data_IF_065036986702
#
_entry.id   IF_065036986702
#
_cell.length_a   1.000
_cell.length_b   1.000
_cell.length_c   1.000
_cell.angle_alpha   90.00
_cell.angle_beta   90.00
_cell.angle_gamma   90.00
#
_symmetry.space_group_name_H-M   'P 1'
#
loop_
_entity.id
_entity.type
_entity.pdbx_description
1 polymer ?
#
# COMPACT_ATOMS: atom_id res chain seq x y z
N UNK A 1 -8.51 0.54 11.06
CA UNK A 1 -7.77 0.38 12.53
C UNK A 1 -7.95 -0.66 12.91
N UNK A 2 -7.02 -1.19 13.13
CA UNK A 2 -6.84 -2.99 14.15
C UNK A 2 -8.04 -3.16 15.05
N UNK A 3 -8.75 -3.55 14.80
CA UNK A 3 -9.87 -4.13 15.78
C UNK A 3 -9.21 -4.79 16.85
N UNK A 4 -8.79 -4.38 18.24
CA UNK A 4 -8.27 -5.07 19.00
C UNK A 4 -9.60 -5.65 20.02
N UNK A 5 -9.82 -6.52 19.19
CA UNK A 5 -10.79 -7.57 20.61
C UNK A 5 -10.02 -8.05 21.46
N UNK A 6 -10.74 -7.69 22.90
CA UNK A 6 -9.96 -8.10 24.18
C UNK A 6 -10.16 -9.54 24.22
N UNK A 7 -9.25 -10.45 23.37
CA UNK A 7 -9.47 -11.56 23.67
C UNK A 7 -7.99 -11.93 24.94
N UNK A 8 -8.63 -12.89 25.48
CA UNK A 8 -7.88 -13.27 26.96
C UNK A 8 -6.78 -13.64 26.99
N UNK A 9 -5.87 -13.98 26.25
CA UNK A 9 -4.59 -14.13 26.31
C UNK A 9 -3.76 -12.70 25.96
N UNK A 10 -3.84 -11.13 26.11
CA UNK A 10 -3.70 -10.03 25.96
C UNK A 10 -3.19 -9.85 24.64
N UNK A 11 -4.03 -10.60 23.18
CA UNK A 11 -3.27 -10.28 22.14
C UNK A 11 -1.79 -10.94 21.56
N UNK A 12 -1.56 -11.57 22.01
CA UNK A 12 -0.25 -12.87 21.95
C UNK A 12 -0.30 -13.08 20.66
N UNK A 13 -1.15 -13.78 20.29
CA UNK A 13 -1.56 -14.69 19.25
C UNK A 13 -1.30 -13.87 17.72
N UNK A 14 -1.35 -12.11 18.14
CA UNK A 14 -1.19 -11.47 17.39
C UNK A 14 0.29 -11.20 16.75
N UNK A 15 1.45 -11.59 18.01
CA UNK A 15 2.64 -11.23 17.53
C UNK A 15 2.80 -12.47 16.91
N UNK A 16 2.59 -13.93 16.67
CA UNK A 16 2.82 -15.01 16.35
C UNK A 16 2.16 -14.99 14.99
N UNK A 17 1.04 -14.03 13.95
CA UNK A 17 0.93 -13.99 12.91
C UNK A 17 1.48 -13.54 11.98
N UNK A 18 2.24 -14.36 11.25
CA UNK A 18 2.94 -14.27 9.98
C UNK A 18 2.73 -13.08 8.94
N UNK A 19 1.45 -13.41 8.91
CA UNK A 19 0.93 -12.54 7.69
C UNK A 19 0.32 -11.02 8.21
N UNK A 20 1.09 -10.40 7.43
CA UNK A 20 0.90 -8.62 7.34
C UNK A 20 2.09 -8.51 8.69
N UNK A 21 2.89 -9.25 9.16
CA UNK A 21 3.61 -8.95 10.42
C UNK A 21 4.85 -8.30 9.46
N UNK A 22 5.76 -7.88 9.74
CA UNK A 22 7.38 -7.17 9.66
C UNK A 22 8.18 -9.14 10.19
N UNK A 23 8.10 -9.46 10.85
CA UNK A 23 8.68 -10.48 11.07
C UNK A 23 9.51 -11.55 10.34
N UNK A 24 8.74 -11.88 9.63
CA UNK A 24 9.34 -12.96 8.90
C UNK A 24 10.02 -12.24 7.85
N UNK A 25 9.53 -10.79 7.37
CA UNK A 25 10.75 -10.10 6.49
C UNK A 25 12.53 -10.24 7.58
N UNK A 26 12.33 -9.73 9.29
CA UNK A 26 13.13 -8.92 9.89
C UNK A 26 14.08 -10.66 10.13
N UNK A 27 13.59 -11.90 10.46
CA UNK A 27 13.84 -13.35 10.86
C UNK A 27 14.87 -13.40 10.05
N UNK A 28 15.26 -13.39 8.47
CA UNK A 28 16.77 -13.56 7.91
C UNK A 28 17.65 -12.39 8.23
N UNK A 29 17.25 -11.27 8.24
CA UNK A 29 18.57 -10.54 9.07
C UNK A 29 19.01 -10.61 10.83
N UNK A 30 17.62 -11.47 11.05
CA UNK A 30 17.84 -11.53 13.21
C UNK A 30 19.38 -12.82 13.10
N UNK A 31 18.50 -14.15 12.51
CA UNK A 31 19.61 -15.06 11.99
C UNK A 31 20.82 -14.98 11.86
N UNK A 32 21.14 -14.22 10.49
CA UNK A 32 22.08 -13.40 10.45
C UNK A 32 22.90 -12.79 11.40
N UNK A 33 22.50 -11.79 12.02
CA UNK A 33 23.17 -11.35 13.45
C UNK A 33 23.61 -11.82 14.15
N UNK A 34 22.58 -12.94 14.58
CA UNK A 34 22.86 -14.14 15.92
C UNK A 34 23.67 -15.06 15.23
N UNK A 35 23.82 -15.59 14.02
CA UNK A 35 24.70 -16.32 13.85
C UNK A 35 26.07 -15.97 13.62
N UNK A 36 26.51 -14.79 13.48
CA UNK A 36 27.72 -13.92 13.39
C UNK A 36 28.35 -13.57 14.70
N UNK A 37 27.46 -13.38 15.70
CA UNK A 37 26.72 -13.52 17.33
C UNK A 37 27.92 -14.41 17.81
N UNK A 38 27.20 -15.75 17.35
CA UNK A 38 27.61 -16.89 17.75
C UNK A 38 28.55 -17.00 17.31
N UNK A 39 29.07 -17.38 16.64
CA UNK A 39 31.11 -17.37 15.96
C UNK A 39 31.99 -16.68 16.23
N UNK A 40 31.37 -15.32 16.38
CA UNK A 40 32.43 -14.38 17.45
C UNK A 40 32.41 -15.14 18.63
N UNK A 41 31.69 -14.87 19.54
CA UNK A 41 31.54 -15.62 21.39
C UNK A 41 32.25 -17.18 21.00
N UNK A 42 32.26 -17.92 20.35
CA UNK A 42 32.55 -19.15 20.35
C UNK A 42 34.40 -19.10 19.60
N UNK A 43 34.93 -18.10 19.86
CA UNK A 43 36.49 -18.05 19.22
C UNK A 43 37.09 -18.64 18.06
N UNK A 44 36.18 -19.19 17.18
CA UNK A 44 36.65 -19.66 16.05
C UNK A 44 37.50 -18.65 14.51
N UNK A 45 37.13 -17.56 15.29
CA UNK A 45 37.27 -16.50 14.43
C UNK A 45 38.96 -15.91 14.94
N UNK A 46 39.45 -16.27 15.81
CA UNK A 46 40.80 -15.99 16.97
C UNK A 46 41.94 -15.96 16.29
N UNK A 47 41.70 -17.51 15.78
CA UNK A 47 43.32 -17.72 14.57
C UNK A 47 43.22 -17.21 12.95
N UNK A 48 41.93 -16.56 12.64
CA UNK A 48 41.92 -16.36 11.36
C UNK A 48 42.46 -14.73 11.34
N UNK A 49 42.27 -14.10 12.42
CA UNK A 49 42.32 -12.36 12.40
C UNK A 49 43.68 -12.22 13.06
N UNK A 50 44.34 -13.29 14.23
CA UNK A 50 45.78 -12.91 14.66
C UNK A 50 45.49 -11.96 16.05
N UNK A 51 44.27 -11.94 16.38
CA UNK A 51 43.77 -10.98 17.51
C UNK A 51 42.70 -10.99 18.26
N UNK A 52 42.30 -11.14 19.56
CA UNK A 52 41.23 -11.26 20.43
C UNK A 52 39.90 -10.05 20.22
N UNK A 53 39.20 -10.51 19.77
CA UNK A 53 37.72 -9.98 18.88
C UNK A 53 37.24 -9.45 20.41
N UNK A 54 37.62 -10.39 20.77
CA UNK A 54 36.40 -10.59 22.45
C UNK A 54 36.67 -9.43 23.20
N UNK A 55 37.74 -8.89 23.63
CA UNK A 55 38.55 -7.65 24.72
C UNK A 55 37.80 -6.43 23.73
N UNK A 56 38.30 -6.43 22.54
CA UNK A 56 37.78 -5.10 21.74
C UNK A 56 36.18 -5.22 21.96
N UNK A 57 35.09 -5.51 21.58
CA UNK A 57 33.99 -5.67 21.26
C UNK A 57 33.50 -5.47 23.56
N UNK A 58 34.06 -6.11 24.29
CA UNK A 58 33.94 -5.64 25.18
C UNK A 58 33.90 -4.74 26.52
N UNK A 59 34.35 -3.74 25.46
CA UNK A 59 34.26 -2.10 25.87
C UNK A 59 33.18 -1.63 25.83
N UNK A 60 32.47 -1.30 26.84
CA UNK A 60 30.79 -1.11 26.25
C UNK A 60 30.48 0.25 25.54
N UNK A 61 31.48 1.30 25.60
CA UNK A 61 31.08 2.63 25.09
C UNK A 61 30.54 2.69 23.44
N UNK A 62 31.57 2.03 22.74
CA UNK A 62 31.22 1.90 21.61
C UNK A 62 30.07 1.18 20.76
N UNK A 63 29.15 0.34 21.56
CA UNK A 63 27.96 -0.22 21.89
C UNK A 63 27.11 0.46 22.24
N UNK A 64 27.21 1.59 23.14
CA UNK A 64 26.28 2.42 23.62
C UNK A 64 26.34 3.75 22.82
N UNK A 65 27.11 4.19 22.05
CA UNK A 65 27.06 5.09 21.18
C UNK A 65 26.63 4.70 19.95
N UNK A 66 26.94 3.72 19.28
CA UNK A 66 26.18 3.05 18.31
C UNK A 66 24.61 2.91 18.31
N UNK A 67 24.35 2.04 19.41
CA UNK A 67 22.79 2.24 19.84
C UNK A 67 22.24 3.46 19.98
N UNK A 68 22.57 4.41 20.64
CA UNK A 68 21.99 5.90 21.10
C UNK A 68 21.62 6.54 19.27
N UNK A 69 22.73 6.38 18.69
CA UNK A 69 22.54 7.09 17.39
C UNK A 69 21.41 6.73 16.26
N UNK A 70 22.06 5.27 16.25
CA UNK A 70 20.76 4.53 15.75
C UNK A 70 19.16 4.34 16.39
N UNK A 71 19.02 4.27 18.05
CA UNK A 71 18.26 4.12 17.80
C UNK A 71 17.35 5.64 18.08
N UNK A 72 18.01 6.91 17.63
CA UNK A 72 17.43 8.18 17.70
C UNK A 72 17.23 8.45 16.07
N UNK A 73 17.74 8.05 15.10
CA UNK A 73 17.75 7.50 13.70
C UNK A 73 16.47 7.15 13.21
N UNK A 74 15.91 6.37 13.80
CA UNK A 74 14.79 4.95 13.85
C UNK A 74 13.92 5.53 14.19
N UNK A 75 13.62 6.51 15.37
CA UNK A 75 12.36 7.16 15.74
C UNK A 75 12.37 8.19 15.12
N UNK A 76 13.18 8.94 14.32
CA UNK A 76 12.89 10.25 13.57
C UNK A 76 12.87 9.58 12.35
N UNK A 77 12.65 8.68 11.69
CA UNK A 77 12.46 7.68 10.46
C UNK A 77 10.83 7.02 10.66
N UNK A 78 10.90 6.86 11.89
CA UNK A 78 9.43 6.12 12.09
C UNK A 78 7.94 7.65 12.00
N UNK A 79 8.47 8.14 13.17
CA UNK A 79 7.52 9.31 13.03
C UNK A 79 7.78 10.48 11.55
N UNK A 80 8.41 10.61 11.15
CA UNK A 80 7.82 10.75 9.70
C UNK A 80 7.19 9.82 8.36
N UNK A 81 7.35 8.58 9.07
CA UNK A 81 6.50 7.73 7.93
C UNK A 81 5.06 7.68 8.62
N UNK A 82 4.88 7.80 10.04
CA UNK A 82 3.53 8.06 10.59
C UNK A 82 2.58 8.87 10.45
N UNK A 83 3.45 10.25 10.38
CA UNK A 83 3.12 11.57 9.77
C UNK A 83 2.63 11.36 8.31
N UNK A 84 3.49 10.75 7.08
CA UNK A 84 2.98 10.75 6.25
C UNK A 84 1.60 9.69 5.50
N UNK A 85 1.66 8.70 6.84
CA UNK A 85 0.62 7.71 6.91
C UNK A 85 -1.03 8.24 7.12
N UNK A 86 -0.79 8.90 8.59
CA UNK A 86 -1.76 10.32 8.83
C UNK A 86 -2.28 11.16 8.06
N UNK A 87 -1.46 11.74 7.06
CA UNK A 87 -1.65 12.54 6.39
C UNK A 87 -2.26 12.11 4.99
N UNK A 88 -1.68 10.97 4.30
CA UNK A 88 -2.53 10.03 3.34
C UNK A 88 -3.89 9.68 3.61
N UNK A 89 -4.17 9.10 4.90
CA UNK A 89 -5.12 8.30 5.40
C UNK A 89 -6.62 9.79 5.82
N UNK A 90 -5.90 10.59 6.26
CA UNK A 90 -6.89 12.15 6.43
C UNK A 90 -7.39 12.85 4.81
N UNK A 91 -6.56 12.91 3.85
CA UNK A 91 -6.75 12.68 2.82
C UNK A 91 -7.88 12.03 2.23
N UNK A 92 -7.90 10.76 2.64
CA UNK A 92 -8.49 9.49 1.90
C UNK A 92 -10.13 9.90 2.73
N UNK A 93 -10.17 10.02 3.69
CA UNK A 93 -11.11 10.37 4.43
C UNK A 93 -11.87 12.05 4.39
N UNK A 94 -10.87 12.46 3.71
CA UNK A 94 -11.94 14.31 3.37
C UNK A 94 -12.05 13.26 2.16
N UNK A 95 -11.71 13.10 1.10
CA UNK A 95 -11.92 12.78 -0.33
C UNK A 95 -13.84 11.97 -0.19
N UNK A 96 -13.28 11.62 0.75
CA UNK A 96 -15.04 10.23 0.80
C UNK A 96 -16.06 10.91 1.24
N UNK A 97 -15.61 11.98 2.63
CA UNK A 97 -16.75 13.14 2.75
C UNK A 97 -17.37 13.74 1.70
N UNK A 98 -16.09 14.31 1.12
CA UNK A 98 -16.68 15.99 0.13
C UNK A 98 -17.80 14.71 -1.08
N UNK A 99 -17.36 13.98 -1.74
CA UNK A 99 -18.15 12.91 -2.87
C UNK A 99 -19.74 12.62 -2.01
N UNK A 100 -19.66 12.10 -0.44
CA UNK A 100 -20.77 11.49 0.17
C UNK A 100 -21.35 13.38 0.19
N UNK A 101 -20.98 14.18 0.78
CA UNK A 101 -21.83 15.83 0.86
C UNK A 101 -21.97 15.84 -0.80
N UNK A 102 -21.58 16.19 -1.34
CA UNK A 102 -22.02 16.22 -3.14
C UNK A 102 -22.89 15.67 -3.79
N UNK A 103 -23.29 14.00 -3.42
CA UNK A 103 -24.07 13.38 -3.18
C UNK A 103 -25.25 13.72 -3.09
N UNK A 104 -25.52 14.01 -1.21
CA UNK A 104 -26.51 14.16 -0.76
C UNK A 104 -27.21 15.63 -0.86
N UNK A 105 -26.37 16.77 -1.41
CA UNK A 105 -26.76 18.06 -1.87
C UNK A 105 -27.39 17.70 -3.15
N UNK A 106 -26.59 16.92 -4.22
CA UNK A 106 -28.03 16.61 -5.29
C UNK A 106 -29.16 15.95 -5.02
N UNK A 107 -29.13 15.16 -4.34
CA UNK A 107 -30.29 14.46 -3.54
C UNK A 107 -31.55 15.58 -2.70
N UNK A 108 -30.62 16.25 -1.92
CA UNK A 108 -31.31 17.19 -0.97
C UNK A 108 -32.49 18.21 -1.98
N UNK A 109 -31.64 18.59 -2.97
CA UNK A 109 -31.98 19.87 -4.32
C UNK A 109 -33.28 19.34 -4.94
N UNK A 110 -33.15 18.19 -5.58
CA UNK A 110 -34.02 17.80 -6.63
C UNK A 110 -35.31 17.43 -5.81
N UNK A 111 -35.79 17.34 -4.65
CA UNK A 111 -36.41 16.67 -3.29
C UNK A 111 -37.18 18.35 -2.56
N UNK A 112 -36.99 19.41 -3.51
CA UNK A 112 -37.30 20.62 -2.70
C UNK A 112 -38.55 20.61 -2.89
N UNK A 113 -39.17 20.31 -4.36
CA UNK A 113 -40.62 20.64 -5.25
C UNK A 113 -41.16 19.32 -4.50
N UNK A 114 -41.13 18.48 -3.91
CA UNK A 114 -42.08 17.40 -2.98
C UNK A 114 -42.10 16.48 -2.06
N UNK A 115 -41.95 16.90 -0.67
CA UNK A 115 -41.68 16.10 0.30
C UNK A 115 -42.24 15.13 0.81
N UNK A 116 -43.52 14.33 -0.04
CA UNK A 116 -44.08 13.32 0.47
C UNK A 116 -44.11 12.07 -0.45
N UNK A 117 -43.03 12.01 -1.18
CA UNK A 117 -42.91 11.04 -2.18
C UNK A 117 -42.08 10.04 -1.50
N UNK A 118 -42.23 8.56 -1.49
CA UNK A 118 -41.20 7.16 -1.12
C UNK A 118 -39.82 7.48 -1.60
N UNK A 119 -38.89 7.18 -1.19
CA UNK A 119 -37.73 7.77 -1.53
C UNK A 119 -36.92 6.47 -2.21
N UNK A 120 -37.52 5.51 -1.97
CA UNK A 120 -37.22 4.06 -2.33
C UNK A 120 -37.45 3.92 -4.12
N UNK A 121 -36.48 3.45 -4.53
CA UNK A 121 -36.43 3.41 -5.77
C UNK A 121 -36.28 4.02 -7.57
N UNK A 122 -35.74 5.71 -6.96
CA UNK A 122 -35.86 6.41 -7.89
C UNK A 122 -35.14 6.54 -8.91
N UNK A 123 -34.99 6.21 -9.90
CA UNK A 123 -33.69 5.64 -10.87
C UNK A 123 -32.53 6.83 -10.62
N UNK A 124 -32.56 8.34 -10.74
CA UNK A 124 -31.87 9.04 -10.91
C UNK A 124 -31.10 8.74 -9.48
N UNK A 125 -32.18 8.94 -8.34
CA UNK A 125 -31.03 9.20 -7.16
C UNK A 125 -30.35 7.71 -6.91
N UNK A 126 -30.48 6.60 -7.39
CA UNK A 126 -30.12 4.96 -8.11
C UNK A 126 -28.21 5.41 -8.63
N UNK A 127 -29.27 5.76 -9.78
CA UNK A 127 -27.70 6.17 -10.78
C UNK A 127 -26.89 7.08 -10.04
N UNK A 128 -27.22 8.22 -9.13
CA UNK A 128 -26.31 9.51 -8.69
C UNK A 128 -25.15 8.37 -8.08
N UNK A 129 -25.58 7.99 -7.08
CA UNK A 129 -25.14 7.14 -5.77
C UNK A 129 -24.22 5.83 -6.85
N UNK A 130 -24.51 5.52 -7.14
CA UNK A 130 -23.66 4.86 -8.22
C UNK A 130 -22.64 5.49 -9.18
N UNK A 131 -22.78 6.31 -9.87
CA UNK A 131 -21.73 7.48 -10.17
C UNK A 131 -20.83 7.39 -8.99
N UNK A 132 -20.92 8.12 -7.81
CA UNK A 132 -20.08 8.76 -6.80
C UNK A 132 -19.51 7.40 -6.65
N UNK A 133 -20.22 6.19 -5.97
CA UNK A 133 -19.44 4.95 -5.45
C UNK A 133 -18.37 4.55 -6.75
N UNK A 134 -18.72 4.42 -7.97
CA UNK A 134 -17.98 4.41 -9.19
C UNK A 134 -16.26 5.16 -9.33
N UNK A 135 -16.74 6.33 -8.82
CA UNK A 135 -15.19 7.69 -8.83
C UNK A 135 -14.79 7.04 -7.45
N UNK A 136 -15.47 6.86 -6.43
CA UNK A 136 -14.97 6.37 -4.66
C UNK A 136 -13.80 5.23 -5.36
N UNK A 137 -14.20 3.98 -6.20
CA UNK A 137 -13.57 2.76 -6.63
C UNK A 137 -12.14 3.25 -7.47
N UNK A 138 -12.64 4.24 -8.19
CA UNK A 138 -11.50 4.29 -9.60
C UNK A 138 -10.51 5.00 -8.66
N UNK A 139 -10.91 6.31 -7.90
CA UNK A 139 -9.83 6.64 -7.22
C UNK A 139 -8.84 5.83 -5.98
N UNK A 140 -9.37 5.09 -5.25
CA UNK A 140 -9.04 3.95 -4.54
C UNK A 140 -8.04 2.93 -5.22
N UNK A 141 -8.36 2.30 -6.80
CA UNK A 141 -7.81 1.56 -7.69
C UNK A 141 -6.54 2.60 -8.04
N UNK A 142 -6.45 3.83 -8.40
CA UNK A 142 -5.18 4.58 -8.73
C UNK A 142 -4.44 5.00 -7.58
N UNK A 143 -4.51 5.38 -6.48
CA UNK A 143 -4.06 5.21 -5.17
C UNK A 143 -3.60 3.73 -4.38
N UNK A 144 -4.06 2.38 -5.54
CA UNK A 144 -3.23 1.34 -5.09
C UNK A 144 -2.32 0.31 -6.03
N UNK A 145 -2.91 0.54 -7.43
CA UNK A 145 -2.13 0.35 -8.52
C UNK A 145 -1.46 1.35 -9.53
N UNK A 146 -1.90 2.50 -9.21
CA UNK A 146 -0.95 3.73 -10.32
C UNK A 146 -2.28 3.70 -11.37
N UNK A 147 -2.14 3.39 -12.59
CA UNK A 147 -2.60 4.33 -13.60
C UNK A 147 -3.50 2.51 -13.79
N UNK A 148 -5.19 3.22 -13.78
CA UNK A 148 -5.96 1.71 -14.19
C UNK A 148 -5.71 1.35 -15.34
N UNK A 149 -6.16 -0.05 -15.06
CA UNK A 149 -5.94 -1.17 -16.59
C UNK A 149 -7.40 -1.37 -17.42
N UNK A 150 -7.32 -1.18 -18.59
CA UNK A 150 -8.62 -1.14 -19.16
C UNK A 150 -9.18 -2.49 -18.62
N UNK A 151 -8.84 -3.21 -18.14
CA UNK A 151 -9.60 -4.40 -17.91
C UNK A 151 -10.53 -4.34 -16.41
N UNK A 152 -9.95 -3.13 -15.41
CA UNK A 152 -10.32 -2.54 -14.14
C UNK A 152 -11.58 -1.42 -14.81
N UNK A 153 -11.10 -1.02 -15.99
CA UNK A 153 -12.37 -0.32 -16.46
C UNK A 153 -13.68 -0.49 -17.00
N UNK A 154 -13.51 -1.94 -17.39
CA UNK A 154 -14.48 -2.97 -18.31
C UNK A 154 -15.16 -3.66 -16.81
N UNK A 155 -14.56 -3.74 -15.71
CA UNK A 155 -15.13 -4.64 -14.34
C UNK A 155 -16.07 -3.39 -13.87
N UNK A 156 -15.78 -2.07 -13.89
CA UNK A 156 -16.64 -0.98 -13.50
C UNK A 156 -18.00 -0.87 -14.17
N UNK A 157 -17.89 -1.44 -15.08
CA UNK A 157 -19.22 -1.75 -15.81
C UNK A 157 -19.72 -0.12 -16.18
N UNK A 158 -18.91 0.95 -16.33
CA UNK A 158 -19.60 2.23 -17.17
C UNK A 158 -19.06 2.01 -18.86
N UNK A 159 -20.26 1.75 -19.73
CA UNK A 159 -20.21 1.55 -20.84
C UNK A 159 -20.09 2.66 -21.46
N UNK A 160 -20.19 3.83 -21.62
CA UNK A 160 -20.35 4.96 -21.70
C UNK A 160 -18.97 5.77 -22.07
N UNK A 161 -17.87 5.40 -20.95
CA UNK A 161 -16.70 6.05 -21.70
C UNK A 161 -16.20 5.23 -22.62
N UNK A 162 -16.66 4.44 -23.26
CA UNK A 162 -15.78 3.63 -24.10
C UNK A 162 -15.73 4.32 -25.44
N UNK A 163 -16.16 5.60 -26.02
CA UNK A 163 -15.75 6.40 -27.17
C UNK A 163 -14.53 6.98 -27.01
N UNK A 164 -14.02 7.79 -26.20
CA UNK A 164 -12.81 8.34 -26.31
C UNK A 164 -11.44 7.05 -25.87
N UNK A 165 -12.22 6.25 -24.88
CA UNK A 165 -11.17 5.01 -24.74
C UNK A 165 -10.82 4.14 -25.63
N UNK A 166 -11.78 3.66 -26.73
CA UNK A 166 -11.15 2.85 -27.58
C UNK A 166 -10.60 3.44 -28.95
N UNK A 167 -10.72 4.69 -29.10
CA UNK A 167 -10.06 5.61 -30.32
C UNK A 167 -8.35 5.41 -29.33
N UNK A 168 -8.21 5.81 -27.97
CA UNK A 168 -6.70 5.48 -27.23
C UNK A 168 -6.54 4.48 -27.23
N UNK A 169 -7.18 3.35 -27.20
CA UNK A 169 -6.68 1.96 -26.87
C UNK A 169 -6.76 1.30 -28.72
N UNK A 170 -6.97 1.65 -29.44
CA UNK A 170 -7.26 1.18 -31.22
C UNK A 170 -5.66 2.35 -31.70
N UNK A 171 -5.73 3.40 -31.48
CA UNK A 171 -4.25 4.08 -31.38
C UNK A 171 -2.84 3.11 -30.70
N UNK A 172 -3.05 3.12 -29.05
CA UNK A 172 -2.05 1.95 -28.48
C UNK A 172 -1.94 0.91 -29.27
N UNK A 173 -2.76 0.05 -29.86
CA UNK A 173 -2.78 -1.25 -30.54
C UNK A 173 -2.32 -0.76 -31.81
N UNK A 174 -2.28 0.34 -32.69
CA UNK A 174 -1.99 0.59 -33.72
C UNK A 174 -0.24 1.01 -33.35
N UNK A 175 0.23 1.72 -32.18
CA UNK A 175 1.93 2.25 -31.65
C UNK A 175 2.31 0.76 -31.41
N UNK A 176 1.83 -0.07 -30.86
CA UNK A 176 2.51 -0.84 -29.92
C UNK A 176 2.62 -2.66 -30.84
N UNK A 177 1.57 -2.76 -32.08
CA UNK A 177 1.80 -3.44 -32.89
C UNK A 177 3.00 -3.95 -33.63
N UNK A 178 3.17 -2.69 -34.58
CA UNK A 178 4.53 -2.83 -35.30
C UNK A 178 5.80 -2.93 -34.20
N UNK A 179 6.16 -2.47 -33.19
CA UNK A 179 7.04 -2.78 -32.14
C UNK A 179 7.19 -4.01 -31.96
N UNK A 180 6.36 -5.26 -31.34
CA UNK A 180 6.24 -6.12 -30.89
C UNK A 180 6.56 -7.44 -32.23
N UNK A 181 6.21 -6.82 -33.61
CA UNK A 181 6.56 -7.39 -34.89
C UNK A 181 7.70 -6.97 -34.96
N UNK A 182 8.65 -6.19 -35.08
CA UNK A 182 10.41 -6.39 -34.99
C UNK A 182 10.76 -6.95 -33.70
N UNK A 183 10.46 -6.90 -32.89
CA UNK A 183 10.73 -8.10 -31.74
C UNK A 183 10.58 -9.54 -32.69
N UNK A 184 9.83 -10.03 -33.06
CA UNK A 184 9.35 -11.08 -33.36
C UNK A 184 10.07 -11.90 -34.81
N UNK A 185 10.56 -10.52 -35.69
CA UNK A 185 11.27 -10.58 -36.70
C UNK A 185 12.50 -10.75 -35.80
N UNK A 186 13.50 -10.18 -35.75
CA UNK A 186 14.60 -10.21 -34.78
C UNK A 186 14.65 -11.74 -33.82
N UNK A 187 14.10 -12.63 -33.79
CA UNK A 187 13.72 -13.46 -32.52
C UNK A 187 13.95 -14.68 -33.81
N UNK A 188 13.31 -14.58 -34.97
CA UNK A 188 13.16 -15.64 -35.74
C UNK A 188 14.16 -16.01 -36.89
N UNK A 189 15.67 -14.67 -36.58
CA UNK A 189 16.82 -14.73 -37.16
C UNK A 189 17.60 -15.14 -36.33
N UNK A 190 17.86 -15.73 -35.55
CA UNK A 190 18.93 -16.21 -34.78
C UNK A 190 18.44 -17.90 -34.90
#
# INVERSE_FOLDING_TARGET
>A
MIHYERTHWYGLSYIVRLQGSLLPRALPAMLFSGTISALLSSGYLTPIFGWDLTTFFEHPFSIQMYAIVFGYLSIARLNTCYQRWWSGVGHCTNMYNSWQQCALHVISFDRMDDPRESQHGDPFCTHLIKLFTQLSTVAMLKLHSGEPTAKEWLLLGTPECHLSSIDAYEKMKEEVQPELKLELMSLNLR
#
